data_IF_690765816090
#
_entry.id   IF_690765816090
#
_cell.length_a   1.000
_cell.length_b   1.000
_cell.length_c   1.000
_cell.angle_alpha   90.00
_cell.angle_beta   90.00
_cell.angle_gamma   90.00
#
_symmetry.space_group_name_H-M   'P 1'
#
loop_
_entity.id
_entity.type
_entity.pdbx_description
1 polymer ?
#
# COMPACT_ATOMS: atom_id res chain seq x y z
N UNK A 1 14.82 -10.17 10.12
CA UNK A 1 13.55 -10.35 10.42
C UNK A 1 12.53 -9.55 11.62
N UNK A 2 12.83 -7.95 11.29
CA UNK A 2 12.24 -7.33 12.32
C UNK A 2 11.29 -6.18 11.34
N UNK A 3 10.56 -6.33 10.10
CA UNK A 3 10.02 -5.51 9.42
C UNK A 3 8.50 -5.64 9.75
N UNK A 4 7.94 -6.47 9.80
CA UNK A 4 6.52 -6.90 10.10
C UNK A 4 5.90 -6.08 11.19
N UNK A 5 5.84 -5.31 12.25
CA UNK A 5 5.73 -4.49 13.22
C UNK A 5 5.41 -3.20 13.16
N UNK A 6 6.15 -2.53 11.86
CA UNK A 6 6.07 -0.55 11.71
C UNK A 6 4.80 -0.47 10.75
N UNK A 7 4.42 -1.11 9.90
CA UNK A 7 3.44 -0.12 9.05
C UNK A 7 2.30 -0.18 9.47
N UNK A 8 1.62 -1.29 10.59
CA UNK A 8 0.48 -1.18 10.89
C UNK A 8 0.34 0.20 12.14
N UNK A 9 1.52 0.24 13.00
CA UNK A 9 1.52 1.37 13.61
C UNK A 9 1.80 2.28 13.15
N UNK A 10 2.46 3.11 11.87
CA UNK A 10 2.59 3.96 11.38
C UNK A 10 1.11 4.37 10.54
N UNK A 11 0.63 3.35 9.93
CA UNK A 11 -0.87 3.80 9.41
C UNK A 11 -1.95 3.79 10.82
N UNK A 12 -1.80 3.61 11.52
CA UNK A 12 -2.95 3.89 12.97
C UNK A 12 -2.36 5.30 13.18
N UNK A 13 -0.75 5.57 13.54
CA UNK A 13 -0.72 7.14 13.35
C UNK A 13 -1.27 8.16 12.00
N UNK A 14 -1.03 7.38 11.30
CA UNK A 14 -1.25 8.41 10.13
C UNK A 14 -2.72 8.58 10.21
N UNK A 15 -3.66 8.04 10.49
CA UNK A 15 -5.48 7.86 10.46
C UNK A 15 -5.96 8.72 11.27
N UNK A 16 -4.95 8.22 12.69
CA UNK A 16 -5.26 9.11 14.03
C UNK A 16 -4.43 10.96 13.71
N UNK A 17 -3.78 11.40 13.04
CA UNK A 17 -3.42 12.33 12.74
C UNK A 17 -4.18 13.29 11.91
N UNK A 18 -5.27 12.55 10.80
CA UNK A 18 -5.96 12.70 10.17
C UNK A 18 -5.01 12.93 8.72
N UNK A 19 -4.26 12.24 8.45
CA UNK A 19 -3.24 12.43 7.34
C UNK A 19 -4.17 11.53 6.01
N UNK A 20 -4.99 10.86 5.96
CA UNK A 20 -5.62 10.17 4.95
C UNK A 20 -6.97 10.77 5.11
N UNK A 21 -7.16 12.13 5.27
CA UNK A 21 -8.68 12.84 5.04
C UNK A 21 -8.49 13.39 3.90
N UNK A 22 -7.53 13.86 3.24
CA UNK A 22 -7.32 14.95 2.48
C UNK A 22 -7.58 13.34 0.88
N UNK A 23 -6.78 12.38 1.08
CA UNK A 23 -7.35 11.64 0.25
C UNK A 23 -8.40 10.47 0.19
N UNK A 24 -9.21 10.12 1.43
CA UNK A 24 -10.42 9.53 1.59
C UNK A 24 -11.48 10.33 0.68
N UNK A 25 -12.11 9.69 -0.12
CA UNK A 25 -13.86 10.30 -0.23
C UNK A 25 -14.02 9.46 0.32
N UNK A 26 -15.92 10.02 0.96
CA UNK A 26 -16.16 9.53 1.67
C UNK A 26 -17.26 8.97 0.92
N UNK A 27 -17.59 7.43 1.49
CA UNK A 27 -18.79 6.41 0.35
C UNK A 27 -19.94 6.16 1.57
N UNK A 28 -20.87 6.65 1.15
CA UNK A 28 -22.29 6.33 1.44
C UNK A 28 -22.92 5.51 0.97
N UNK A 29 -23.10 4.42 1.73
CA UNK A 29 -23.30 3.04 1.53
C UNK A 29 -24.48 2.11 2.66
N UNK A 30 -25.06 0.53 2.43
CA UNK A 30 -25.88 -0.19 3.11
C UNK A 30 -24.78 -0.59 3.56
N UNK A 31 -25.07 -1.60 4.88
CA UNK A 31 -24.21 -2.34 5.70
C UNK A 31 -25.49 -3.49 6.04
N UNK A 32 -25.16 -4.68 5.71
CA UNK A 32 -25.83 -5.72 6.41
C UNK A 32 -25.28 -6.55 7.26
N UNK A 33 -25.61 -5.90 8.32
CA UNK A 33 -25.51 -6.69 10.03
C UNK A 33 -25.88 -7.97 10.03
N UNK A 34 -25.06 -8.85 11.33
CA UNK A 34 -25.30 -10.51 11.31
C UNK A 34 -26.56 -10.92 11.43
N UNK A 35 -27.29 -10.28 12.05
CA UNK A 35 -29.48 -10.63 11.81
C UNK A 35 -29.57 -10.08 10.77
N UNK A 36 -29.36 -9.66 9.94
CA UNK A 36 -29.80 -9.63 8.51
C UNK A 36 -30.84 -7.98 8.66
N UNK A 37 -30.48 -7.11 9.22
CA UNK A 37 -31.06 -5.98 9.48
C UNK A 37 -29.96 -4.85 8.45
N UNK A 38 -30.52 -4.16 7.95
CA UNK A 38 -29.50 -3.28 6.64
C UNK A 38 -29.88 -1.78 7.60
N UNK A 39 -28.47 -1.51 7.56
CA UNK A 39 -27.87 0.20 8.11
C UNK A 39 -27.89 1.08 7.15
N UNK A 40 -27.63 2.09 7.09
CA UNK A 40 -27.09 3.06 6.04
C UNK A 40 -25.95 3.43 7.17
N UNK A 41 -24.38 3.75 5.94
CA UNK A 41 -23.09 3.75 6.62
C UNK A 41 -22.69 4.86 5.72
N UNK A 42 -21.44 5.58 6.73
CA UNK A 42 -20.45 6.81 5.64
C UNK A 42 -19.22 5.27 5.65
N UNK A 43 -18.85 5.22 5.15
CA UNK A 43 -16.93 4.58 5.18
C UNK A 43 -16.62 6.06 5.25
N UNK A 44 -15.24 6.54 6.22
CA UNK A 44 -14.88 7.45 6.01
C UNK A 44 -12.91 7.11 6.84
N UNK A 45 -12.68 5.97 6.60
CA UNK A 45 -11.70 5.23 7.54
C UNK A 45 -10.83 3.89 6.78
N UNK A 46 -10.08 3.76 7.03
CA UNK A 46 -9.79 2.20 6.95
C UNK A 46 -9.54 1.21 7.79
N UNK A 47 -10.78 0.02 7.65
CA UNK A 47 -11.18 -1.03 8.81
C UNK A 47 -10.05 -1.85 8.61
N UNK A 48 -9.36 -2.08 8.05
CA UNK A 48 -8.07 -2.98 7.68
C UNK A 48 -6.99 -2.77 8.98
N UNK A 49 -7.10 -1.65 9.61
CA UNK A 49 -5.83 -1.09 10.61
C UNK A 49 -6.22 -1.36 11.89
N UNK A 50 -5.43 -2.10 12.33
CA UNK A 50 -5.50 -2.80 14.06
C UNK A 50 -4.33 -2.74 14.75
N UNK A 51 -4.57 -1.40 15.36
CA UNK A 51 -3.39 -0.57 16.20
C UNK A 51 -3.29 -1.86 17.83
N UNK A 52 -4.09 -2.91 17.63
CA UNK A 52 -3.96 -3.68 18.79
C UNK A 52 -2.64 -4.54 18.49
N UNK A 53 -2.32 -4.86 17.73
CA UNK A 53 -1.25 -5.81 16.86
C UNK A 53 0.12 -5.43 17.58
N UNK A 54 0.67 -6.67 18.11
CA UNK A 54 1.43 -6.32 18.52
C UNK A 54 2.34 -8.09 18.16
N UNK A 55 3.94 -7.65 18.76
CA UNK A 55 4.78 -8.92 18.19
C UNK A 55 4.41 -10.20 18.60
N UNK A 56 3.99 -10.55 19.36
CA UNK A 56 3.78 -11.43 20.85
C UNK A 56 2.25 -12.24 20.06
N UNK A 57 1.55 -11.16 19.35
CA UNK A 57 0.16 -11.70 18.76
C UNK A 57 0.53 -12.09 17.04
N UNK A 58 1.58 -12.00 16.54
CA UNK A 58 2.20 -12.36 15.17
C UNK A 58 2.47 -13.37 15.24
N UNK A 59 2.85 -13.96 16.44
CA UNK A 59 4.35 -15.17 16.49
C UNK A 59 3.24 -16.03 16.90
N UNK A 60 1.90 -16.19 16.98
CA UNK A 60 0.77 -17.06 16.97
C UNK A 60 0.17 -17.21 16.29
N UNK A 61 0.86 -16.67 14.89
CA UNK A 61 -0.40 -17.05 13.80
C UNK A 61 0.29 -18.62 12.96
N UNK A 62 -0.65 -19.00 12.65
CA UNK A 62 -0.09 -20.46 11.72
C UNK A 62 0.18 -19.74 10.66
N UNK A 63 1.08 -20.73 9.81
CA UNK A 63 1.70 -20.25 8.14
C UNK A 63 -0.21 -20.35 7.75
N UNK A 64 0.18 -19.84 6.39
CA UNK A 64 -1.12 -19.32 5.67
C UNK A 64 -1.01 -20.78 4.43
N UNK A 65 0.36 -20.62 4.24
CA UNK A 65 0.32 -21.47 2.73
C UNK A 65 1.05 -22.89 3.22
N UNK A 66 2.19 -23.10 3.86
CA UNK A 66 2.33 -24.06 4.45
C UNK A 66 2.52 -24.32 6.01
N UNK A 67 2.64 -25.08 6.74
CA UNK A 67 2.48 -25.89 8.32
C UNK A 67 3.71 -24.93 8.39
N UNK A 68 5.13 -25.09 8.02
CA UNK A 68 5.93 -24.50 8.61
C UNK A 68 6.24 -23.60 7.81
N UNK A 69 5.60 -22.77 6.65
CA UNK A 69 5.99 -21.72 6.38
C UNK A 69 5.89 -20.15 7.60
N UNK A 70 6.81 -19.19 6.41
CA UNK A 70 6.59 -18.14 7.31
C UNK A 70 5.71 -17.03 7.31
N UNK A 71 4.75 -17.22 6.31
CA UNK A 71 3.85 -16.04 5.63
C UNK A 71 2.49 -16.47 6.45
N UNK A 72 1.68 -15.73 7.36
CA UNK A 72 0.72 -15.80 8.05
C UNK A 72 0.07 -14.84 7.58
N UNK A 73 -1.06 -14.99 7.55
CA UNK A 73 -2.29 -13.74 7.77
C UNK A 73 -1.72 -12.24 7.88
N UNK A 74 -0.93 -12.32 9.46
CA UNK A 74 -0.52 -11.06 9.98
C UNK A 74 0.46 -10.32 9.28
N UNK A 75 1.32 -11.16 8.48
CA UNK A 75 2.47 -10.75 7.32
C UNK A 75 2.08 -10.47 5.91
N UNK A 76 1.08 -10.18 5.79
CA UNK A 76 0.21 -10.69 4.78
C UNK A 76 -0.55 -9.52 3.96
N UNK A 77 -0.85 -8.81 2.72
CA UNK A 77 -1.69 -7.88 2.55
C UNK A 77 -3.14 -8.49 2.97
N UNK A 78 -3.92 -7.16 3.37
CA UNK A 78 -5.72 -8.08 3.51
C UNK A 78 -5.78 -8.64 2.63
N UNK A 79 -6.90 -8.87 2.01
CA UNK A 79 -8.36 -8.38 1.08
C UNK A 79 -9.04 -7.60 1.37
N UNK A 80 -8.74 -6.47 0.53
CA UNK A 80 -9.49 -5.62 1.01
C UNK A 80 -10.27 -5.15 -0.66
N UNK A 81 -11.86 -4.38 0.04
CA UNK A 81 -12.55 -3.58 -1.10
C UNK A 81 -12.21 -2.19 -1.23
N UNK A 82 -11.93 -1.95 -2.54
CA UNK A 82 -11.21 -0.80 -2.40
C UNK A 82 -11.77 0.16 -4.49
N UNK A 83 -11.48 1.46 -4.28
CA UNK A 83 -11.21 2.64 -5.25
C UNK A 83 -10.87 3.53 -5.38
N UNK A 84 -10.13 3.71 -6.38
CA UNK A 84 -9.03 5.12 -5.93
C UNK A 84 -9.04 5.40 -8.10
N UNK A 85 -8.99 6.56 -8.01
CA UNK A 85 -9.06 7.79 -9.20
C UNK A 85 -8.18 8.90 -9.49
N UNK A 86 -7.25 8.05 -10.45
CA UNK A 86 -6.17 9.94 -10.74
C UNK A 86 -6.41 10.89 -12.00
N UNK A 87 -6.62 11.64 -12.15
CA UNK A 87 -6.81 12.77 -13.07
C UNK A 87 -5.28 13.05 -13.82
N UNK A 88 -4.86 12.72 -15.21
CA UNK A 88 -3.71 12.83 -15.52
C UNK A 88 -4.07 13.79 -16.82
N UNK A 89 -3.23 14.47 -17.16
CA UNK A 89 -3.18 15.64 -17.83
C UNK A 89 -2.30 15.69 -18.89
N UNK A 90 -2.23 16.54 -19.71
CA UNK A 90 -1.25 17.17 -20.81
C UNK A 90 -0.82 18.74 -19.82
N UNK A 91 0.78 19.00 -19.47
CA UNK A 91 0.68 20.26 -18.66
C UNK A 91 0.30 21.27 -19.08
N UNK A 92 0.52 21.97 -20.63
CA UNK A 92 -0.12 22.74 -21.40
C UNK A 92 -1.53 22.81 -20.83
N UNK A 93 -2.52 21.95 -21.26
CA UNK A 93 -3.91 21.22 -20.84
C UNK A 93 -4.17 22.38 -19.16
N UNK A 94 -3.81 21.85 -18.92
CA UNK A 94 -3.93 21.83 -17.23
C UNK A 94 -3.47 22.93 -16.75
N UNK A 95 -2.54 23.70 -17.30
CA UNK A 95 -1.92 25.38 -17.01
C UNK A 95 -3.29 25.91 -18.00
N UNK A 96 -3.76 25.50 -18.89
CA UNK A 96 -4.68 26.56 -20.10
C UNK A 96 -6.06 26.65 -19.39
N UNK A 97 -6.21 25.31 -18.18
CA UNK A 97 -7.80 24.95 -17.44
C UNK A 97 -7.44 25.53 -15.75
N UNK A 98 -6.16 26.52 -15.89
CA UNK A 98 -5.96 27.06 -14.30
C UNK A 98 -5.82 25.63 -13.52
N UNK A 99 -5.95 24.44 -13.30
CA UNK A 99 -6.00 23.77 -12.74
C UNK A 99 -4.83 23.25 -11.86
N UNK A 100 -4.72 22.83 -10.08
CA UNK A 100 -3.96 22.38 -9.63
C UNK A 100 -3.12 21.39 -9.75
N UNK A 101 -1.59 21.24 -9.94
CA UNK A 101 -0.69 20.16 -10.08
C UNK A 101 -0.36 19.64 -8.74
N UNK A 102 -0.65 18.47 -8.63
CA UNK A 102 -0.35 17.58 -7.20
C UNK A 102 1.44 16.68 -7.72
N UNK A 103 1.25 16.13 -8.87
CA UNK A 103 3.03 15.65 -9.35
C UNK A 103 2.30 15.59 -10.57
N UNK A 104 3.91 15.11 -11.06
CA UNK A 104 4.41 14.79 -12.41
C UNK A 104 4.95 13.68 -12.47
N UNK A 105 3.95 12.83 -13.65
CA UNK A 105 4.93 11.38 -13.67
C UNK A 105 6.10 11.56 -14.65
N UNK A 106 7.21 11.07 -13.97
CA UNK A 106 8.73 11.23 -13.93
C UNK A 106 9.02 10.07 -15.66
N UNK A 107 8.71 9.11 -15.07
CA UNK A 107 9.18 7.70 -15.57
C UNK A 107 8.44 6.13 -15.22
N UNK A 108 8.30 5.56 -15.99
CA UNK A 108 7.71 4.21 -15.76
C UNK A 108 7.89 2.91 -16.17
N UNK A 109 8.37 2.49 -15.32
CA UNK A 109 9.29 0.95 -15.96
C UNK A 109 8.58 -0.25 -15.36
N UNK A 110 8.65 -1.22 -16.52
CA UNK A 110 7.72 -2.66 -16.30
C UNK A 110 8.89 -3.37 -16.49
N UNK A 111 9.06 -4.45 -15.62
CA UNK A 111 10.26 -5.50 -15.75
C UNK A 111 10.12 -7.56 -15.76
N UNK A 112 10.21 -8.30 -16.19
CA UNK A 112 9.72 -9.50 -16.09
C UNK A 112 10.77 -10.07 -14.87
N UNK A 113 10.56 -10.65 -14.18
CA UNK A 113 11.27 -11.44 -12.86
C UNK A 113 10.83 -12.81 -13.17
N UNK A 114 11.52 -14.10 -12.85
CA UNK A 114 11.06 -15.83 -13.01
C UNK A 114 9.48 -15.21 -11.62
N UNK A 115 8.81 -16.43 -12.04
CA UNK A 115 7.42 -16.56 -11.58
C UNK A 115 7.23 -16.89 -10.02
N UNK A 116 8.33 -17.79 -9.83
CA UNK A 116 8.25 -18.09 -8.59
C UNK A 116 8.82 -17.29 -7.42
N UNK A 117 9.54 -16.41 -7.98
CA UNK A 117 10.15 -15.29 -6.98
C UNK A 117 9.34 -14.13 -7.11
N UNK A 118 8.49 -14.28 -7.73
CA UNK A 118 7.83 -12.49 -8.24
C UNK A 118 8.12 -11.80 -7.21
N UNK A 119 8.13 -11.91 -6.07
CA UNK A 119 8.11 -10.40 -5.34
C UNK A 119 9.74 -10.22 -5.10
N UNK A 120 10.52 -10.06 -6.02
CA UNK A 120 11.72 -9.48 -6.13
C UNK A 120 11.56 -8.09 -6.97
N UNK A 121 10.23 -8.39 -7.87
CA UNK A 121 10.08 -7.33 -8.94
C UNK A 121 9.96 -5.99 -8.80
N UNK A 122 10.06 -5.26 -7.55
CA UNK A 122 10.70 -3.79 -6.87
C UNK A 122 12.05 -3.47 -6.87
N UNK A 123 12.82 -4.56 -6.69
CA UNK A 123 14.26 -4.50 -6.67
C UNK A 123 14.93 -4.47 -8.08
N UNK A 124 14.33 -4.49 -9.05
CA UNK A 124 14.38 -4.26 -10.63
C UNK A 124 13.61 -3.52 -11.27
N UNK A 125 12.02 -3.09 -11.01
CA UNK A 125 11.72 -1.91 -11.42
C UNK A 125 11.99 -0.44 -11.45
N UNK A 126 12.04 -0.42 -9.53
CA UNK A 126 12.94 0.99 -9.24
C UNK A 126 14.23 1.35 -10.06
N UNK A 127 14.69 0.55 -9.84
CA UNK A 127 16.45 0.92 -10.68
C UNK A 127 16.06 1.21 -12.06
N UNK A 128 15.28 0.52 -12.93
CA UNK A 128 14.90 1.22 -13.96
C UNK A 128 14.27 1.56 -14.34
N UNK A 129 13.20 2.47 -13.60
CA UNK A 129 12.84 4.22 -13.41
C UNK A 129 13.30 4.71 -13.04
N UNK A 130 14.15 4.50 -12.01
CA UNK A 130 15.18 5.96 -11.77
C UNK A 130 16.22 6.11 -12.96
N UNK A 131 16.44 5.46 -13.46
CA UNK A 131 17.65 5.56 -14.60
C UNK A 131 16.92 5.90 -15.44
N UNK A 132 15.60 5.44 -16.07
CA UNK A 132 14.46 6.70 -17.23
C UNK A 132 14.67 8.15 -16.81
N UNK A 133 14.15 8.31 -15.39
CA UNK A 133 13.92 9.78 -14.99
C UNK A 133 15.60 10.09 -14.74
N UNK A 134 16.70 9.83 -14.69
CA UNK A 134 17.82 10.36 -14.32
C UNK A 134 17.72 10.48 -13.05
N UNK A 135 17.13 9.74 -11.78
CA UNK A 135 17.33 9.87 -10.75
C UNK A 135 18.39 9.06 -10.15
N UNK A 136 18.45 8.85 -8.87
CA UNK A 136 19.06 7.76 -7.83
C UNK A 136 18.28 7.61 -7.00
N UNK A 137 18.34 6.38 -6.21
CA UNK A 137 18.27 6.35 -4.93
C UNK A 137 17.47 7.58 -3.82
N UNK A 138 19.25 8.34 -4.07
CA UNK A 138 19.33 9.56 -2.71
C UNK A 138 18.29 10.65 -3.10
N UNK A 139 18.29 10.70 -4.60
CA UNK A 139 17.20 11.58 -5.08
C UNK A 139 15.68 11.44 -4.70
N UNK A 140 15.30 10.52 -3.84
CA UNK A 140 14.24 10.38 -3.58
C UNK A 140 13.59 10.14 -2.24
N UNK A 141 13.03 11.19 -1.89
CA UNK A 141 12.59 11.48 -0.38
C UNK A 141 11.72 9.85 0.14
N UNK A 142 10.74 9.73 -0.84
CA UNK A 142 9.71 8.49 -0.52
C UNK A 142 9.49 7.85 -1.25
N UNK A 143 9.69 6.36 -1.05
CA UNK A 143 8.76 5.20 -1.87
C UNK A 143 7.82 4.43 -1.11
N UNK A 144 6.97 3.94 -1.50
CA UNK A 144 5.08 3.46 -1.38
C UNK A 144 5.72 2.19 -2.30
N UNK A 145 6.13 1.26 -1.66
CA UNK A 145 5.91 0.04 -2.30
C UNK A 145 5.56 -0.83 -1.44
N UNK A 146 4.27 -1.87 -2.55
CA UNK A 146 3.18 -2.29 -1.98
C UNK A 146 3.68 -3.69 -1.21
N UNK A 147 2.78 -3.47 -0.30
CA UNK A 147 2.98 -4.54 0.98
C UNK A 147 2.57 -5.93 0.86
N UNK A 148 2.23 -6.64 -0.44
CA UNK A 148 1.60 -7.80 -0.52
C UNK A 148 1.96 -9.20 0.35
N UNK A 149 3.52 -9.42 1.01
CA UNK A 149 3.69 -9.65 1.60
C UNK A 149 4.59 -8.87 2.92
N UNK A 150 5.25 -9.25 3.39
CA UNK A 150 6.54 -8.87 4.62
C UNK A 150 7.66 -9.43 3.84
N UNK A 151 8.35 -10.42 3.58
CA UNK A 151 9.20 -11.42 2.98
C UNK A 151 9.70 -10.36 1.68
N UNK A 152 8.98 -10.44 0.86
CA UNK A 152 9.75 -9.21 -0.17
C UNK A 152 9.28 -7.96 -0.50
N UNK A 153 8.77 -7.54 0.59
CA UNK A 153 9.21 -5.72 0.75
C UNK A 153 10.25 -5.97 1.50
N UNK A 154 10.76 -6.70 2.71
CA UNK A 154 12.44 -6.52 3.33
C UNK A 154 13.46 -7.00 2.11
N UNK A 155 12.89 -7.80 1.64
CA UNK A 155 14.00 -8.65 0.41
C UNK A 155 14.58 -7.25 -0.20
N UNK A 156 12.98 -6.57 -0.91
CA UNK A 156 13.39 -5.10 -1.97
C UNK A 156 13.52 -4.38 -1.30
N UNK A 157 13.66 -3.78 0.36
CA UNK A 157 14.21 -2.52 0.67
C UNK A 157 15.97 -2.34 1.02
N UNK A 158 16.20 -4.00 1.59
CA UNK A 158 17.55 -4.58 1.66
C UNK A 158 18.45 -4.79 0.05
N UNK A 159 17.58 -4.83 -0.79
CA UNK A 159 18.51 -4.99 -2.56
C UNK A 159 19.20 -3.28 -3.31
#
# INVERSE_FOLDING_TARGET
TACNCQPLPRASQAQKQGIFDQEICPVTTKFVDEDGSERTVTVTKDDGIRPSTTLAGLTKLRGAFKPDGSTTAGNSSQVSDGAAAVLVGRRSVVESLSLPVLGVLKASAVVGVPPDVMGIGPAYAIPAALRQAGLTVADIDVFEINEAFASQVSLCIES
#
